data_IF_072395937584
#
_entry.id   IF_072395937584
#
_cell.length_a   1.000
_cell.length_b   1.000
_cell.length_c   1.000
_cell.angle_alpha   90.00
_cell.angle_beta   90.00
_cell.angle_gamma   90.00
#
_symmetry.space_group_name_H-M   'P 1'
#
loop_
_entity.id
_entity.type
_entity.pdbx_description
1 polymer ?
2 non-polymer ?
3 water ?
#
# COMPACT_ATOMS: atom_id res chain seq x y z
N UNK A 1 -16.17 -1.58 -10.94
CA UNK A 1 -14.96 -0.91 -11.50
C UNK A 1 -13.97 -1.94 -12.04
N UNK A 2 -13.45 -1.68 -13.23
CA UNK A 2 -12.51 -2.59 -13.87
C UNK A 2 -11.46 -1.86 -14.69
N UNK A 3 -10.35 -2.53 -14.96
CA UNK A 3 -9.28 -1.97 -15.77
C UNK A 3 -8.71 -3.04 -16.71
N UNK A 4 -7.88 -2.61 -17.65
CA UNK A 4 -7.13 -3.55 -18.47
C UNK A 4 -5.80 -2.95 -18.92
N UNK A 5 -4.91 -3.82 -19.37
CA UNK A 5 -3.57 -3.43 -19.83
C UNK A 5 -3.43 -3.79 -21.30
N UNK A 6 -3.12 -2.79 -22.11
CA UNK A 6 -3.01 -2.97 -23.57
C UNK A 6 -4.27 -3.62 -24.12
N UNK A 7 -5.43 -3.14 -23.70
CA UNK A 7 -6.71 -3.62 -24.18
C UNK A 7 -6.98 -5.08 -23.85
N UNK A 8 -6.32 -5.58 -22.81
CA UNK A 8 -6.46 -6.98 -22.43
C UNK A 8 -7.73 -7.27 -21.64
N UNK A 9 -7.74 -8.43 -20.97
CA UNK A 9 -8.89 -8.86 -20.20
C UNK A 9 -9.12 -7.98 -18.98
N UNK A 10 -10.35 -7.97 -18.47
CA UNK A 10 -10.73 -7.13 -17.35
C UNK A 10 -9.99 -7.49 -16.06
N UNK A 11 -9.74 -6.48 -15.25
CA UNK A 11 -9.06 -6.63 -13.97
C UNK A 11 -9.89 -5.94 -12.88
N UNK A 12 -10.26 -6.69 -11.85
CA UNK A 12 -11.09 -6.16 -10.78
C UNK A 12 -10.26 -5.76 -9.57
N UNK A 13 -9.08 -6.35 -9.45
CA UNK A 13 -8.18 -6.07 -8.34
C UNK A 13 -6.85 -6.79 -8.54
N UNK A 14 -5.90 -6.56 -7.65
CA UNK A 14 -4.67 -7.33 -7.61
C UNK A 14 -3.49 -6.69 -8.33
N UNK A 15 -2.44 -7.50 -8.51
CA UNK A 15 -1.21 -7.04 -9.12
C UNK A 15 -1.16 -7.44 -10.60
N UNK A 16 -0.80 -6.50 -11.45
CA UNK A 16 -0.75 -6.73 -12.89
C UNK A 16 0.55 -6.17 -13.48
N UNK A 17 1.18 -6.97 -14.34
CA UNK A 17 2.37 -6.52 -15.05
C UNK A 17 2.01 -5.50 -16.12
N UNK A 18 2.81 -4.44 -16.22
CA UNK A 18 2.62 -3.43 -17.26
C UNK A 18 3.95 -3.22 -17.99
N UNK A 19 4.03 -3.77 -19.20
CA UNK A 19 5.26 -3.72 -19.99
C UNK A 19 5.34 -2.44 -20.80
N UNK A 20 6.50 -1.79 -20.73
CA UNK A 20 6.70 -0.50 -21.39
C UNK A 20 8.06 -0.44 -22.10
N UNK A 21 8.10 0.26 -23.23
CA UNK A 21 9.34 0.50 -23.93
C UNK A 21 10.09 1.68 -23.32
N UNK A 22 11.37 1.47 -23.02
CA UNK A 22 12.21 2.53 -22.47
C UNK A 22 13.32 2.87 -23.45
N UNK A 23 13.88 4.06 -23.30
CA UNK A 23 14.99 4.50 -24.13
C UNK A 23 16.13 3.49 -23.99
N UNK A 24 16.58 2.89 -25.10
CA UNK A 24 17.60 1.84 -25.00
C UNK A 24 18.96 2.34 -24.51
N UNK A 25 19.25 3.62 -24.76
CA UNK A 25 20.50 4.22 -24.33
C UNK A 25 20.26 5.58 -23.68
N UNK A 26 20.84 5.78 -22.50
CA UNK A 26 20.74 7.06 -21.80
C UNK A 26 22.09 7.44 -21.21
N UNK A 27 22.36 8.74 -21.18
CA UNK A 27 23.59 9.27 -20.60
C UNK A 27 23.27 9.92 -19.26
N UNK A 28 24.13 9.74 -18.24
CA UNK A 28 23.75 10.41 -16.99
C UNK A 28 23.87 11.94 -17.11
N UNK A 29 22.99 12.74 -16.52
CA UNK A 29 21.79 12.31 -15.80
C UNK A 29 20.55 12.52 -16.64
N UNK A 30 20.42 11.76 -17.73
CA UNK A 30 19.31 11.91 -18.66
C UNK A 30 18.00 11.45 -18.01
N UNK A 31 16.89 11.97 -18.52
CA UNK A 31 15.58 11.71 -17.94
C UNK A 31 14.72 10.80 -18.82
N UNK A 32 14.19 9.74 -18.21
CA UNK A 32 13.26 8.84 -18.89
C UNK A 32 11.82 9.20 -18.58
N UNK A 33 10.98 9.17 -19.61
CA UNK A 33 9.55 9.41 -19.46
C UNK A 33 8.78 8.15 -19.84
N UNK A 34 7.87 7.74 -18.95
CA UNK A 34 7.06 6.55 -19.16
C UNK A 34 5.58 6.94 -19.14
N UNK A 35 4.98 6.99 -20.32
CA UNK A 35 3.56 7.33 -20.46
C UNK A 35 2.70 6.07 -20.28
N UNK A 36 2.15 5.91 -19.09
CA UNK A 36 1.36 4.72 -18.77
C UNK A 36 -0.07 4.83 -19.30
N UNK A 37 -0.48 6.02 -19.73
CA UNK A 37 -1.79 6.20 -20.33
C UNK A 37 -1.89 5.39 -21.62
N UNK A 38 -0.74 5.03 -22.18
CA UNK A 38 -0.68 4.25 -23.41
C UNK A 38 -0.90 2.76 -23.16
N UNK A 39 -1.11 2.38 -21.90
CA UNK A 39 -1.21 0.97 -21.53
C UNK A 39 -2.39 0.67 -20.62
N UNK A 40 -2.59 1.50 -19.58
CA UNK A 40 -3.61 1.22 -18.58
C UNK A 40 -4.86 2.06 -18.79
N UNK A 41 -6.01 1.40 -18.83
CA UNK A 41 -7.30 2.06 -18.96
C UNK A 41 -8.30 1.44 -17.99
N UNK A 42 -9.19 2.28 -17.46
CA UNK A 42 -10.20 1.83 -16.51
C UNK A 42 -11.57 2.40 -16.85
N UNK A 43 -12.62 1.75 -16.35
CA UNK A 43 -13.99 2.17 -16.64
C UNK A 43 -14.96 1.81 -15.52
N UNK A 44 -16.12 2.45 -15.55
CA UNK A 44 -17.22 2.12 -14.65
C UNK A 44 -18.03 0.97 -15.24
N UNK A 45 -18.30 -0.05 -14.41
CA UNK A 45 -18.93 -1.28 -14.89
C UNK A 45 -20.44 -1.16 -15.10
N UNK A 46 -21.04 -0.08 -14.58
CA UNK A 46 -22.45 0.19 -14.80
C UNK A 46 -22.63 1.29 -15.85
N UNK A 47 -21.83 2.34 -15.73
CA UNK A 47 -21.94 3.49 -16.60
C UNK A 47 -23.04 4.41 -16.14
N UNK A 48 -23.25 5.51 -16.87
CA UNK A 48 -24.32 6.44 -16.56
C UNK A 48 -24.12 7.22 -15.27
N UNK A 49 -22.92 7.13 -14.71
CA UNK A 49 -22.59 7.84 -13.47
C UNK A 49 -23.60 7.55 -12.36
N UNK A 50 -24.00 6.29 -12.27
CA UNK A 50 -24.95 5.85 -11.24
C UNK A 50 -24.22 5.55 -9.94
N UNK A 51 -23.24 4.66 -10.01
CA UNK A 51 -22.37 4.36 -8.88
C UNK A 51 -20.93 4.74 -9.23
N UNK A 52 -20.62 6.02 -9.11
CA UNK A 52 -19.34 6.56 -9.57
C UNK A 52 -18.16 5.99 -8.78
N UNK A 53 -17.08 5.69 -9.51
CA UNK A 53 -15.87 5.17 -8.91
C UNK A 53 -14.88 6.29 -8.63
N UNK A 54 -14.12 6.15 -7.54
CA UNK A 54 -13.15 7.17 -7.13
C UNK A 54 -11.77 6.56 -6.96
N UNK A 55 -10.85 6.98 -7.83
CA UNK A 55 -9.53 6.37 -7.95
C UNK A 55 -8.42 7.33 -7.55
N UNK A 56 -7.48 6.84 -6.74
CA UNK A 56 -6.27 7.60 -6.43
C UNK A 56 -5.07 6.66 -6.30
N UNK A 57 -3.87 7.22 -6.42
CA UNK A 57 -2.64 6.47 -6.24
C UNK A 57 -2.18 6.63 -4.80
N UNK A 58 -1.52 5.61 -4.26
CA UNK A 58 -1.33 5.50 -2.82
C UNK A 58 0.10 5.77 -2.36
N UNK A 59 0.20 6.48 -1.24
CA UNK A 59 1.45 6.65 -0.50
C UNK A 59 2.21 5.33 -0.39
N UNK A 60 3.51 5.38 -0.69
CA UNK A 60 4.35 4.20 -0.62
C UNK A 60 4.75 3.67 -1.99
N UNK A 61 3.99 4.05 -3.02
CA UNK A 61 4.34 3.71 -4.39
C UNK A 61 5.75 4.21 -4.69
N UNK A 62 6.58 3.34 -5.26
CA UNK A 62 8.01 3.64 -5.39
C UNK A 62 8.70 2.86 -6.49
N UNK A 63 9.98 3.14 -6.68
CA UNK A 63 10.81 2.35 -7.58
C UNK A 63 11.08 0.98 -6.95
N UNK A 64 11.50 0.03 -7.77
CA UNK A 64 11.64 -1.36 -7.33
C UNK A 64 13.01 -1.66 -6.75
N UNK A 65 13.12 -1.59 -5.42
CA UNK A 65 14.31 -2.01 -4.68
C UNK A 65 15.65 -1.72 -5.32
N UNK A 66 15.94 -2.45 -6.40
CA UNK A 66 17.21 -2.30 -7.11
C UNK A 66 17.38 -0.89 -7.67
N UNK A 67 16.27 -0.18 -7.84
CA UNK A 67 16.29 1.19 -8.35
C UNK A 67 15.87 2.19 -7.27
N UNK A 68 15.94 1.75 -6.01
CA UNK A 68 15.44 2.56 -4.90
C UNK A 68 16.18 3.88 -4.74
N UNK A 69 17.33 4.00 -5.39
CA UNK A 69 18.15 5.20 -5.30
C UNK A 69 17.74 6.26 -6.34
N UNK A 70 16.91 5.87 -7.30
CA UNK A 70 16.51 6.77 -8.37
C UNK A 70 15.59 7.88 -7.89
N UNK A 71 15.74 9.05 -8.50
CA UNK A 71 14.85 10.18 -8.27
C UNK A 71 13.83 10.23 -9.40
N UNK A 72 12.66 10.80 -9.14
CA UNK A 72 11.64 10.88 -10.16
C UNK A 72 10.42 11.70 -9.79
N UNK A 73 9.43 11.67 -10.67
CA UNK A 73 8.17 12.36 -10.47
C UNK A 73 7.04 11.52 -11.04
N UNK A 74 5.86 11.64 -10.46
CA UNK A 74 4.68 10.95 -10.94
C UNK A 74 3.59 11.95 -11.27
N UNK A 75 3.24 12.03 -12.56
CA UNK A 75 2.10 12.84 -12.97
C UNK A 75 0.82 12.02 -12.84
N UNK A 76 -0.19 12.63 -12.25
CA UNK A 76 -1.48 11.97 -12.09
C UNK A 76 -2.61 12.98 -12.03
N UNK A 77 -3.42 12.99 -13.09
CA UNK A 77 -4.65 13.76 -13.11
C UNK A 77 -4.45 15.22 -12.69
N UNK A 78 -3.68 15.94 -13.50
CA UNK A 78 -3.49 17.40 -13.37
C UNK A 78 -2.55 17.84 -12.24
N UNK A 79 -1.89 16.87 -11.60
CA UNK A 79 -0.89 17.19 -10.59
C UNK A 79 0.35 16.32 -10.78
N UNK A 80 1.52 16.91 -10.59
CA UNK A 80 2.78 16.19 -10.67
C UNK A 80 3.40 16.06 -9.29
N UNK A 81 3.48 14.83 -8.80
CA UNK A 81 3.98 14.56 -7.46
C UNK A 81 5.43 14.09 -7.49
N UNK A 82 6.17 14.33 -6.39
CA UNK A 82 7.48 13.68 -6.28
C UNK A 82 7.30 12.16 -6.20
N UNK A 83 8.23 11.42 -6.81
CA UNK A 83 8.19 9.96 -6.76
C UNK A 83 9.50 9.45 -6.16
N UNK A 84 9.43 8.50 -5.21
CA UNK A 84 8.28 7.74 -4.71
C UNK A 84 7.23 8.60 -4.00
N UNK A 85 5.99 8.15 -4.03
CA UNK A 85 4.88 8.91 -3.45
C UNK A 85 4.95 8.90 -1.93
N UNK A 86 4.92 10.10 -1.35
CA UNK A 86 4.96 10.28 0.09
C UNK A 86 3.57 10.63 0.62
N UNK A 87 2.61 10.68 -0.28
CA UNK A 87 1.22 10.98 0.07
C UNK A 87 0.30 10.36 -0.95
N UNK A 88 -0.99 10.30 -0.63
CA UNK A 88 -1.97 9.85 -1.60
C UNK A 88 -2.28 10.99 -2.59
N UNK A 89 -2.50 10.63 -3.84
CA UNK A 89 -2.73 11.62 -4.89
C UNK A 89 -4.17 12.12 -4.86
N UNK A 90 -4.47 13.06 -5.74
CA UNK A 90 -5.83 13.53 -5.92
C UNK A 90 -6.71 12.40 -6.45
N UNK A 91 -8.03 12.59 -6.39
CA UNK A 91 -8.97 11.57 -6.82
C UNK A 91 -9.41 11.78 -8.26
N UNK A 92 -9.32 10.71 -9.05
CA UNK A 92 -9.89 10.67 -10.40
C UNK A 92 -11.22 9.92 -10.34
N UNK A 93 -12.25 10.50 -10.96
CA UNK A 93 -13.59 9.96 -10.88
C UNK A 93 -14.02 9.31 -12.21
N UNK A 94 -14.44 8.06 -12.11
CA UNK A 94 -14.82 7.26 -13.28
C UNK A 94 -16.29 6.85 -13.18
N UNK A 95 -17.06 7.14 -14.23
CA UNK A 95 -18.47 6.79 -14.26
C UNK A 95 -19.00 6.39 -15.62
N UNK A 96 -18.12 6.36 -16.63
CA UNK A 96 -18.50 5.95 -17.98
C UNK A 96 -18.10 4.51 -18.27
N UNK A 97 -18.87 3.86 -19.12
CA UNK A 97 -18.56 2.51 -19.59
C UNK A 97 -17.32 2.51 -20.46
N UNK A 98 -17.19 3.54 -21.29
CA UNK A 98 -16.06 3.66 -22.21
C UNK A 98 -14.75 3.72 -21.42
N UNK A 99 -13.77 2.88 -21.79
CA UNK A 99 -12.49 2.89 -21.08
C UNK A 99 -11.83 4.27 -21.05
N UNK A 100 -11.29 4.64 -19.89
CA UNK A 100 -10.51 5.87 -19.77
C UNK A 100 -9.05 5.54 -19.56
N UNK A 101 -8.19 5.90 -20.53
CA UNK A 101 -6.75 5.79 -20.27
C UNK A 101 -6.36 6.60 -19.04
N UNK A 102 -5.64 5.99 -18.12
CA UNK A 102 -5.25 6.67 -16.89
C UNK A 102 -4.34 7.86 -17.20
N UNK A 103 -4.68 9.06 -16.67
CA UNK A 103 -3.81 10.21 -16.90
C UNK A 103 -2.58 10.09 -16.03
N UNK A 104 -1.67 9.19 -16.42
CA UNK A 104 -0.59 8.77 -15.56
C UNK A 104 0.74 8.67 -16.31
N UNK A 105 1.71 9.46 -15.88
CA UNK A 105 3.05 9.43 -16.47
C UNK A 105 4.11 9.35 -15.36
N UNK A 106 5.16 8.57 -15.63
CA UNK A 106 6.25 8.39 -14.68
C UNK A 106 7.54 8.97 -15.25
N UNK A 107 8.13 9.92 -14.50
CA UNK A 107 9.38 10.55 -14.89
C UNK A 107 10.52 9.98 -14.03
N UNK A 108 11.53 9.43 -14.69
CA UNK A 108 12.61 8.74 -14.01
C UNK A 108 13.97 9.43 -14.24
N UNK A 109 14.72 9.57 -13.16
CA UNK A 109 16.08 10.09 -13.20
C UNK A 109 17.02 9.11 -12.50
N UNK A 110 17.73 8.28 -13.28
CA UNK A 110 18.66 7.30 -12.67
C UNK A 110 19.73 7.96 -11.80
N UNK A 111 19.99 7.36 -10.65
CA UNK A 111 21.01 7.85 -9.73
C UNK A 111 22.13 6.83 -9.55
N UNK A 116 27.14 0.02 -17.72
CA UNK A 116 26.60 -0.91 -18.69
C UNK A 116 25.09 -0.96 -18.64
N UNK A 117 24.54 -2.17 -18.53
CA UNK A 117 23.09 -2.34 -18.43
C UNK A 117 22.58 -1.76 -17.13
N UNK A 118 21.73 -0.75 -17.25
CA UNK A 118 21.16 -0.05 -16.10
C UNK A 118 19.86 -0.73 -15.66
N UNK A 119 18.98 -0.94 -16.63
CA UNK A 119 17.69 -1.59 -16.41
C UNK A 119 17.58 -2.80 -17.34
N UNK A 120 17.18 -3.92 -16.77
CA UNK A 120 17.05 -5.15 -17.53
C UNK A 120 15.65 -5.31 -18.12
N UNK A 121 15.59 -5.82 -19.34
CA UNK A 121 14.31 -6.26 -19.90
C UNK A 121 13.70 -7.30 -18.98
N UNK A 122 12.44 -7.09 -18.60
CA UNK A 122 11.75 -8.00 -17.71
C UNK A 122 11.87 -7.61 -16.25
N UNK A 123 12.65 -6.55 -15.98
CA UNK A 123 12.84 -6.07 -14.62
C UNK A 123 11.74 -5.12 -14.21
N UNK A 124 11.17 -5.34 -13.03
CA UNK A 124 10.23 -4.41 -12.44
C UNK A 124 10.99 -3.14 -12.05
N UNK A 125 10.56 -2.00 -12.58
CA UNK A 125 11.24 -0.73 -12.32
C UNK A 125 10.48 0.12 -11.30
N UNK A 126 9.19 -0.16 -11.14
CA UNK A 126 8.36 0.59 -10.21
C UNK A 126 7.07 -0.15 -9.89
N UNK A 127 6.54 0.09 -8.70
CA UNK A 127 5.28 -0.50 -8.26
C UNK A 127 4.32 0.60 -7.82
N UNK A 128 3.27 0.81 -8.61
CA UNK A 128 2.31 1.87 -8.36
C UNK A 128 1.03 1.30 -7.77
N UNK A 129 0.76 1.67 -6.51
CA UNK A 129 -0.43 1.22 -5.81
C UNK A 129 -1.60 2.15 -6.10
N UNK A 130 -2.66 1.58 -6.66
CA UNK A 130 -3.87 2.33 -6.99
C UNK A 130 -5.03 1.84 -6.12
N UNK A 131 -5.79 2.79 -5.58
CA UNK A 131 -6.91 2.48 -4.69
C UNK A 131 -8.24 2.93 -5.29
N UNK A 132 -9.23 2.07 -5.19
CA UNK A 132 -10.57 2.36 -5.73
C UNK A 132 -11.62 2.30 -4.63
N UNK A 133 -12.58 3.21 -4.69
CA UNK A 133 -13.78 3.13 -3.86
C UNK A 133 -14.92 3.81 -4.60
N UNK A 134 -16.12 3.22 -4.53
CA UNK A 134 -17.27 3.73 -5.25
C UNK A 134 -18.10 4.67 -4.38
N UNK A 135 -19.36 4.89 -4.77
CA UNK A 135 -20.23 5.86 -4.11
C UNK A 135 -21.32 5.18 -3.28
N UNK A 136 -21.92 4.13 -3.84
CA UNK A 136 -23.03 3.46 -3.20
C UNK A 136 -22.59 2.46 -2.13
N UNK A 137 -23.32 2.44 -1.02
CA UNK A 137 -23.06 1.51 0.06
C UNK A 137 -21.67 1.70 0.66
N UNK A 138 -20.96 0.59 0.84
CA UNK A 138 -19.62 0.63 1.39
C UNK A 138 -18.61 1.12 0.34
N UNK A 139 -19.03 1.16 -0.91
CA UNK A 139 -18.18 1.59 -2.00
C UNK A 139 -17.31 0.47 -2.54
N UNK A 140 -17.30 -0.65 -1.83
CA UNK A 140 -16.55 -1.84 -2.26
C UNK A 140 -15.11 -1.52 -2.63
N UNK A 141 -14.32 -1.10 -1.63
CA UNK A 141 -12.93 -0.73 -1.91
C UNK A 141 -12.10 -1.87 -2.49
N UNK A 142 -11.21 -1.54 -3.42
CA UNK A 142 -10.33 -2.54 -4.02
C UNK A 142 -8.94 -1.96 -4.22
N UNK A 143 -7.93 -2.81 -4.12
CA UNK A 143 -6.55 -2.40 -4.35
C UNK A 143 -6.03 -2.94 -5.69
N UNK A 144 -5.35 -2.06 -6.42
CA UNK A 144 -4.61 -2.45 -7.63
C UNK A 144 -3.14 -2.13 -7.43
N UNK A 145 -2.27 -2.97 -7.99
CA UNK A 145 -0.85 -2.66 -8.07
C UNK A 145 -0.38 -2.86 -9.50
N UNK A 146 0.23 -1.83 -10.07
CA UNK A 146 0.77 -1.90 -11.42
C UNK A 146 2.29 -2.06 -11.36
N UNK A 147 2.76 -3.27 -11.65
CA UNK A 147 4.20 -3.52 -11.73
C UNK A 147 4.73 -3.12 -13.10
N UNK A 148 5.38 -1.96 -13.15
CA UNK A 148 5.92 -1.45 -14.40
C UNK A 148 7.20 -2.20 -14.76
N UNK A 149 7.21 -2.80 -15.94
CA UNK A 149 8.32 -3.62 -16.39
C UNK A 149 8.86 -3.13 -17.73
N UNK A 150 10.18 -3.16 -17.86
CA UNK A 150 10.83 -2.74 -19.10
C UNK A 150 10.85 -3.87 -20.11
N UNK A 151 10.47 -3.56 -21.35
CA UNK A 151 10.48 -4.54 -22.43
C UNK A 151 11.88 -4.75 -23.00
N UNK A 152 12.76 -3.78 -22.76
CA UNK A 152 14.10 -3.79 -23.36
C UNK A 152 15.20 -3.44 -22.36
N UNK A 153 16.44 -3.70 -22.77
CA UNK A 153 17.60 -3.31 -21.98
C UNK A 153 17.81 -1.82 -22.10
N UNK A 154 18.25 -1.21 -21.00
CA UNK A 154 18.61 0.21 -20.99
C UNK A 154 20.04 0.33 -20.50
N UNK A 155 20.93 0.83 -21.35
CA UNK A 155 22.34 0.94 -21.02
C UNK A 155 22.76 2.39 -20.80
N UNK A 156 23.96 2.56 -20.24
CA UNK A 156 24.47 3.87 -19.87
C UNK A 156 25.99 3.83 -19.85
N UNK A 157 26.63 4.29 -20.94
CA UNK A 157 28.10 4.19 -21.01
C UNK A 157 28.81 5.08 -20.00
N UNK B 1 15.42 3.59 10.52
CA UNK B 1 14.16 3.13 11.16
C UNK B 1 14.07 1.60 11.15
N UNK B 2 13.79 1.03 12.32
CA UNK B 2 13.70 -0.42 12.46
C UNK B 2 12.58 -0.81 13.41
N UNK B 3 12.00 -1.98 13.16
CA UNK B 3 10.98 -2.55 14.03
C UNK B 3 11.35 -4.00 14.34
N UNK B 4 10.65 -4.58 15.30
CA UNK B 4 10.75 -6.02 15.55
C UNK B 4 9.44 -6.56 16.12
N UNK B 5 9.28 -7.87 16.04
CA UNK B 5 8.06 -8.53 16.49
C UNK B 5 8.39 -9.48 17.64
N UNK B 6 7.74 -9.28 18.77
CA UNK B 6 7.97 -10.07 19.98
C UNK B 6 9.47 -10.16 20.30
N UNK B 7 10.17 -9.03 20.16
CA UNK B 7 11.57 -8.96 20.49
C UNK B 7 12.48 -9.66 19.49
N UNK B 8 11.95 -9.94 18.31
CA UNK B 8 12.70 -10.66 17.29
C UNK B 8 13.77 -9.83 16.62
N UNK B 9 14.30 -10.32 15.51
CA UNK B 9 15.33 -9.62 14.77
C UNK B 9 14.77 -8.37 14.11
N UNK B 10 15.63 -7.40 13.84
CA UNK B 10 15.22 -6.10 13.35
C UNK B 10 14.63 -6.17 11.94
N UNK B 11 13.64 -5.33 11.69
CA UNK B 11 12.94 -5.29 10.41
C UNK B 11 13.05 -3.89 9.81
N UNK B 12 13.53 -3.81 8.57
CA UNK B 12 13.74 -2.54 7.91
C UNK B 12 12.67 -2.24 6.88
N UNK B 13 12.01 -3.29 6.38
CA UNK B 13 10.93 -3.15 5.42
C UNK B 13 10.32 -4.51 5.12
N UNK B 14 9.25 -4.53 4.31
CA UNK B 14 8.67 -5.77 3.85
C UNK B 14 7.56 -6.31 4.72
N UNK B 15 7.13 -7.53 4.41
CA UNK B 15 6.01 -8.17 5.10
C UNK B 15 6.46 -9.04 6.25
N UNK B 16 5.79 -8.93 7.39
CA UNK B 16 6.07 -9.76 8.56
C UNK B 16 4.79 -10.32 9.15
N UNK B 17 4.80 -11.61 9.46
CA UNK B 17 3.67 -12.26 10.12
C UNK B 17 3.71 -11.98 11.61
N UNK B 18 2.58 -11.53 12.15
CA UNK B 18 2.47 -11.19 13.57
C UNK B 18 1.42 -12.09 14.21
N UNK B 19 1.86 -12.98 15.09
CA UNK B 19 0.97 -13.95 15.72
C UNK B 19 0.44 -13.45 17.06
N UNK B 20 -0.88 -13.59 17.22
CA UNK B 20 -1.57 -13.12 18.42
C UNK B 20 -2.36 -14.26 19.07
N UNK B 21 -2.61 -14.13 20.36
CA UNK B 21 -3.44 -15.06 21.10
C UNK B 21 -4.78 -14.44 21.42
N UNK B 22 -5.85 -15.02 20.87
CA UNK B 22 -7.19 -14.48 21.00
C UNK B 22 -8.05 -15.32 21.94
N UNK B 23 -9.10 -14.70 22.47
CA UNK B 23 -10.09 -15.42 23.26
C UNK B 23 -10.66 -16.57 22.45
N UNK B 24 -10.50 -17.82 22.93
CA UNK B 24 -10.99 -18.95 22.14
C UNK B 24 -12.51 -18.91 21.97
N UNK B 25 -13.19 -18.38 22.97
CA UNK B 25 -14.66 -18.31 22.95
C UNK B 25 -15.12 -16.87 23.22
N UNK B 26 -16.00 -16.38 22.37
CA UNK B 26 -16.63 -15.08 22.57
C UNK B 26 -18.15 -15.21 22.45
N UNK B 27 -18.86 -14.33 23.13
CA UNK B 27 -20.32 -14.32 23.08
C UNK B 27 -20.79 -13.44 21.92
N UNK B 28 -21.97 -13.74 21.36
CA UNK B 28 -22.54 -12.85 20.33
C UNK B 28 -22.67 -11.42 20.85
N UNK B 29 -22.38 -10.44 19.99
CA UNK B 29 -22.44 -9.05 20.39
C UNK B 29 -21.13 -8.53 20.94
N UNK B 30 -20.19 -9.44 21.21
CA UNK B 30 -18.86 -9.05 21.65
C UNK B 30 -17.98 -8.72 20.45
N UNK B 31 -16.92 -7.96 20.70
CA UNK B 31 -15.95 -7.60 19.67
C UNK B 31 -14.57 -8.11 20.02
N UNK B 32 -13.93 -8.80 19.08
CA UNK B 32 -12.55 -9.24 19.26
C UNK B 32 -11.63 -8.03 19.27
N UNK B 33 -10.86 -7.89 20.33
CA UNK B 33 -9.88 -6.81 20.45
C UNK B 33 -8.48 -7.38 20.29
N UNK B 34 -7.84 -7.03 19.18
CA UNK B 34 -6.50 -7.49 18.88
C UNK B 34 -5.51 -6.37 19.14
N UNK B 35 -4.92 -6.37 20.33
CA UNK B 35 -3.90 -5.40 20.68
C UNK B 35 -2.57 -5.84 20.05
N UNK B 36 -1.95 -4.95 19.28
CA UNK B 36 -0.69 -5.26 18.60
C UNK B 36 0.50 -4.53 19.20
N UNK B 37 0.25 -3.64 20.16
CA UNK B 37 1.31 -2.88 20.81
C UNK B 37 2.24 -3.81 21.59
N UNK B 38 1.69 -4.92 22.09
CA UNK B 38 2.49 -5.86 22.88
C UNK B 38 3.34 -6.76 22.00
N UNK B 39 3.18 -6.60 20.69
CA UNK B 39 3.82 -7.47 19.72
C UNK B 39 4.78 -6.73 18.78
N UNK B 40 4.41 -5.51 18.36
CA UNK B 40 5.22 -4.75 17.43
C UNK B 40 5.77 -3.49 18.08
N UNK B 41 7.08 -3.29 17.96
CA UNK B 41 7.74 -2.08 18.44
C UNK B 41 8.70 -1.55 17.39
N UNK B 42 8.83 -0.23 17.32
CA UNK B 42 9.73 0.41 16.36
C UNK B 42 10.54 1.51 17.03
N UNK B 43 11.70 1.82 16.45
CA UNK B 43 12.60 2.82 17.02
C UNK B 43 13.42 3.54 15.96
N UNK B 44 13.91 4.73 16.32
CA UNK B 44 14.83 5.48 15.48
C UNK B 44 16.25 4.93 15.64
N UNK B 45 16.97 4.78 14.53
CA UNK B 45 18.28 4.13 14.56
C UNK B 45 19.43 5.09 14.89
N UNK B 46 19.16 6.38 14.92
CA UNK B 46 20.18 7.38 15.30
C UNK B 46 19.91 7.98 16.68
N UNK B 47 18.64 8.24 16.97
CA UNK B 47 18.26 8.86 18.23
C UNK B 47 18.40 10.36 18.21
N UNK B 48 18.05 11.01 19.32
CA UNK B 48 18.21 12.44 19.47
C UNK B 48 17.35 13.28 18.54
N UNK B 49 16.41 12.63 17.85
CA UNK B 49 15.54 13.31 16.89
C UNK B 49 16.37 14.03 15.81
N UNK B 50 17.55 13.48 15.53
CA UNK B 50 18.42 13.99 14.49
C UNK B 50 17.81 13.80 13.11
N UNK B 51 17.32 12.59 12.86
CA UNK B 51 16.58 12.29 11.63
C UNK B 51 15.28 11.58 12.00
N UNK B 52 14.29 12.38 12.39
CA UNK B 52 13.04 11.84 12.94
C UNK B 52 12.29 10.99 11.92
N UNK B 53 11.70 9.90 12.39
CA UNK B 53 10.91 9.01 11.54
C UNK B 53 9.42 9.32 11.66
N UNK B 54 8.74 9.30 10.52
CA UNK B 54 7.31 9.59 10.47
C UNK B 54 6.55 8.34 10.02
N UNK B 55 5.70 7.83 10.90
CA UNK B 55 5.00 6.58 10.66
C UNK B 55 3.49 6.78 10.60
N UNK B 56 2.86 6.15 9.61
CA UNK B 56 1.40 6.12 9.52
C UNK B 56 0.94 4.84 8.84
N UNK B 57 -0.32 4.48 9.05
CA UNK B 57 -0.91 3.34 8.38
C UNK B 57 -1.55 3.80 7.09
N UNK B 58 -1.73 2.88 6.14
CA UNK B 58 -1.99 3.27 4.76
C UNK B 58 -3.32 2.78 4.21
N UNK B 59 -3.98 3.68 3.48
CA UNK B 59 -5.17 3.38 2.70
C UNK B 59 -5.07 2.05 1.96
N UNK B 60 -6.08 1.21 2.13
CA UNK B 60 -6.12 -0.09 1.46
C UNK B 60 -6.01 -1.25 2.42
N UNK B 61 -5.38 -1.01 3.57
CA UNK B 61 -5.26 -2.02 4.61
C UNK B 61 -6.64 -2.58 4.94
N UNK B 62 -6.74 -3.91 4.99
CA UNK B 62 -8.05 -4.55 5.07
C UNK B 62 -8.01 -5.93 5.72
N UNK B 63 -9.19 -6.50 5.95
CA UNK B 63 -9.30 -7.89 6.36
C UNK B 63 -8.84 -8.78 5.22
N UNK B 64 -8.51 -10.03 5.54
CA UNK B 64 -7.96 -10.96 4.56
C UNK B 64 -8.96 -12.05 4.19
N UNK B 65 -9.12 -12.28 2.89
CA UNK B 65 -9.93 -13.38 2.39
C UNK B 65 -11.36 -13.38 2.88
N UNK B 66 -11.72 -14.45 3.59
CA UNK B 66 -13.10 -14.69 4.00
C UNK B 66 -13.60 -13.71 5.07
N UNK B 67 -12.67 -13.02 5.72
CA UNK B 67 -13.02 -12.11 6.81
C UNK B 67 -13.41 -10.72 6.32
N UNK B 68 -13.46 -10.54 5.01
CA UNK B 68 -13.83 -9.25 4.44
C UNK B 68 -15.29 -8.91 4.76
N UNK B 69 -16.08 -9.92 5.09
CA UNK B 69 -17.48 -9.72 5.42
C UNK B 69 -17.67 -9.13 6.81
N UNK B 70 -16.61 -9.17 7.63
CA UNK B 70 -16.69 -8.66 8.99
C UNK B 70 -16.62 -7.14 9.04
N UNK B 71 -17.29 -6.56 10.03
CA UNK B 71 -17.17 -5.14 10.33
C UNK B 71 -16.03 -4.94 11.31
N UNK B 72 -15.34 -3.81 11.20
CA UNK B 72 -14.19 -3.56 12.06
C UNK B 72 -13.77 -2.11 12.12
N UNK B 73 -12.98 -1.79 13.14
CA UNK B 73 -12.38 -0.48 13.29
C UNK B 73 -10.93 -0.65 13.71
N UNK B 74 -10.12 0.36 13.44
CA UNK B 74 -8.69 0.33 13.73
C UNK B 74 -8.33 1.50 14.63
N UNK B 75 -7.74 1.18 15.78
CA UNK B 75 -7.30 2.19 16.72
C UNK B 75 -5.82 2.46 16.53
N UNK B 76 -5.48 3.65 16.02
CA UNK B 76 -4.09 4.01 15.78
C UNK B 76 -3.75 5.37 16.38
N UNK B 77 -2.78 5.37 17.29
CA UNK B 77 -2.29 6.59 17.90
C UNK B 77 -3.42 7.43 18.48
N UNK B 78 -4.27 6.78 19.26
CA UNK B 78 -5.39 7.43 19.95
C UNK B 78 -6.50 7.90 19.01
N UNK B 79 -6.60 7.29 17.84
CA UNK B 79 -7.64 7.62 16.87
C UNK B 79 -8.28 6.35 16.30
N UNK B 80 -9.61 6.31 16.30
CA UNK B 80 -10.34 5.19 15.72
C UNK B 80 -10.60 5.42 14.25
N UNK B 81 -10.28 4.42 13.44
CA UNK B 81 -10.51 4.48 11.99
C UNK B 81 -11.38 3.31 11.55
N UNK B 82 -12.35 3.56 10.66
CA UNK B 82 -13.06 2.43 10.09
C UNK B 82 -12.11 1.48 9.36
N UNK B 83 -12.32 0.18 9.53
CA UNK B 83 -11.50 -0.83 8.86
C UNK B 83 -12.40 -1.61 7.90
N UNK B 84 -11.96 -1.81 6.64
CA UNK B 84 -10.68 -1.47 6.03
C UNK B 84 -10.42 0.03 5.90
N UNK B 85 -9.15 0.41 5.88
CA UNK B 85 -8.77 1.81 5.79
C UNK B 85 -9.06 2.37 4.40
N UNK B 86 -9.98 3.32 4.34
CA UNK B 86 -10.30 4.02 3.10
C UNK B 86 -9.44 5.27 2.94
N UNK B 87 -8.43 5.38 3.82
CA UNK B 87 -7.64 6.59 3.94
C UNK B 87 -6.37 6.27 4.72
N UNK B 88 -5.42 7.20 4.71
CA UNK B 88 -4.24 7.07 5.57
C UNK B 88 -4.57 7.57 6.97
N UNK B 89 -3.80 7.12 7.96
CA UNK B 89 -4.01 7.52 9.35
C UNK B 89 -3.13 8.69 9.74
N UNK B 90 -3.25 9.14 10.98
CA UNK B 90 -2.43 10.22 11.48
C UNK B 90 -0.97 9.78 11.58
N UNK B 91 -0.05 10.74 11.61
CA UNK B 91 1.37 10.45 11.65
C UNK B 91 1.87 10.32 13.09
N UNK B 92 2.76 9.36 13.31
CA UNK B 92 3.42 9.18 14.59
C UNK B 92 4.91 9.43 14.45
N UNK B 93 5.42 10.38 15.23
CA UNK B 93 6.85 10.71 15.20
C UNK B 93 7.66 9.79 16.12
N UNK B 94 8.74 9.25 15.58
CA UNK B 94 9.68 8.45 16.36
C UNK B 94 11.09 8.95 16.09
N UNK B 95 11.76 9.41 17.14
CA UNK B 95 13.07 10.03 17.02
C UNK B 95 14.10 9.50 18.00
N UNK B 96 13.68 8.61 18.89
CA UNK B 96 14.57 8.04 19.90
C UNK B 96 14.89 6.58 19.61
N UNK B 97 16.00 6.10 20.17
CA UNK B 97 16.39 4.70 20.07
C UNK B 97 15.45 3.79 20.86
N UNK B 98 14.69 4.37 21.78
CA UNK B 98 13.82 3.60 22.65
C UNK B 98 12.75 2.87 21.82
N UNK B 99 12.67 1.53 21.95
CA UNK B 99 11.61 0.81 21.23
C UNK B 99 10.23 1.29 21.63
N UNK B 100 9.53 1.92 20.68
CA UNK B 100 8.17 2.38 20.92
C UNK B 100 7.16 1.33 20.47
N UNK B 101 6.39 0.78 21.41
CA UNK B 101 5.30 -0.12 21.01
C UNK B 101 4.32 0.60 20.10
N UNK B 102 3.92 -0.04 19.00
CA UNK B 102 3.01 0.61 18.07
C UNK B 102 1.65 0.80 18.72
N UNK B 103 1.18 2.05 18.80
CA UNK B 103 -0.14 2.28 19.41
C UNK B 103 -1.23 1.78 18.47
N UNK B 104 -1.45 0.47 18.46
CA UNK B 104 -2.28 -0.16 17.44
C UNK B 104 -3.18 -1.26 18.01
N UNK B 105 -4.48 -1.12 17.77
CA UNK B 105 -5.47 -2.13 18.15
C UNK B 105 -6.43 -2.34 16.99
N UNK B 106 -6.75 -3.61 16.71
CA UNK B 106 -7.75 -3.94 15.71
C UNK B 106 -9.02 -4.49 16.38
N UNK B 107 -10.12 -3.76 16.23
CA UNK B 107 -11.40 -4.19 16.76
C UNK B 107 -12.21 -4.88 15.66
N UNK B 108 -12.65 -6.10 15.95
CA UNK B 108 -13.33 -6.93 14.95
C UNK B 108 -14.73 -7.31 15.41
N UNK B 109 -15.73 -6.89 14.63
CA UNK B 109 -17.12 -7.27 14.85
C UNK B 109 -17.53 -8.30 13.81
N UNK B 110 -17.55 -9.59 14.18
CA UNK B 110 -17.82 -10.63 13.18
C UNK B 110 -19.24 -10.60 12.62
N UNK B 111 -19.38 -11.03 11.38
CA UNK B 111 -20.68 -11.04 10.72
C UNK B 111 -20.83 -12.28 9.84
N UNK B 116 -19.97 -21.51 13.35
CA UNK B 116 -19.64 -21.09 14.70
C UNK B 116 -18.23 -20.53 14.78
N UNK B 117 -17.39 -20.90 13.82
CA UNK B 117 -16.01 -20.44 13.78
C UNK B 117 -15.94 -18.99 13.32
N UNK B 118 -15.32 -18.15 14.14
CA UNK B 118 -15.15 -16.74 13.83
C UNK B 118 -13.81 -16.53 13.12
N UNK B 119 -12.77 -17.16 13.66
CA UNK B 119 -11.42 -17.08 13.11
C UNK B 119 -10.78 -18.46 13.17
N UNK B 120 -10.17 -18.86 12.06
CA UNK B 120 -9.44 -20.13 12.00
C UNK B 120 -8.00 -19.92 12.44
N UNK B 121 -7.46 -20.89 13.17
CA UNK B 121 -6.06 -20.83 13.60
C UNK B 121 -5.15 -20.75 12.38
N UNK B 122 -4.14 -19.89 12.46
CA UNK B 122 -3.18 -19.73 11.38
C UNK B 122 -3.71 -18.91 10.22
N UNK B 123 -4.97 -18.50 10.31
CA UNK B 123 -5.60 -17.70 9.26
C UNK B 123 -5.15 -16.24 9.35
N UNK B 124 -4.79 -15.67 8.21
CA UNK B 124 -4.49 -14.25 8.15
C UNK B 124 -5.78 -13.48 8.40
N UNK B 125 -5.77 -12.61 9.41
CA UNK B 125 -6.95 -11.84 9.77
C UNK B 125 -7.01 -10.55 8.97
N UNK B 126 -5.89 -9.82 8.96
CA UNK B 126 -5.82 -8.54 8.27
C UNK B 126 -4.40 -8.28 7.77
N UNK B 127 -4.30 -7.40 6.76
CA UNK B 127 -3.02 -6.99 6.22
C UNK B 127 -2.85 -5.49 6.38
N UNK B 128 -2.06 -5.08 7.37
CA UNK B 128 -1.94 -3.68 7.73
C UNK B 128 -0.66 -3.08 7.14
N UNK B 129 -0.86 -2.19 6.17
CA UNK B 129 0.26 -1.50 5.54
C UNK B 129 0.65 -0.27 6.35
N UNK B 130 1.92 -0.24 6.77
CA UNK B 130 2.49 0.88 7.50
C UNK B 130 3.55 1.55 6.62
N UNK B 131 3.57 2.88 6.66
CA UNK B 131 4.49 3.65 5.83
C UNK B 131 5.46 4.44 6.69
N UNK B 132 6.71 4.49 6.27
CA UNK B 132 7.75 5.23 6.98
C UNK B 132 8.47 6.20 6.05
N UNK B 133 8.71 7.41 6.53
CA UNK B 133 9.60 8.35 5.88
C UNK B 133 10.26 9.25 6.93
N UNK B 134 11.53 9.58 6.71
CA UNK B 134 12.31 10.35 7.67
C UNK B 134 12.27 11.84 7.34
N UNK B 135 13.29 12.59 7.75
CA UNK B 135 13.33 14.04 7.55
C UNK B 135 14.48 14.48 6.64
N UNK B 136 15.65 13.88 6.81
CA UNK B 136 16.84 14.26 6.06
C UNK B 136 16.85 13.66 4.66
N UNK B 137 17.30 14.45 3.69
CA UNK B 137 17.42 13.99 2.31
C UNK B 137 16.08 13.61 1.71
N UNK B 138 16.05 12.47 1.05
CA UNK B 138 14.82 11.95 0.46
C UNK B 138 13.87 11.42 1.52
N UNK B 139 14.40 11.22 2.73
CA UNK B 139 13.61 10.65 3.82
C UNK B 139 13.71 9.14 3.84
N UNK B 140 14.22 8.57 2.77
CA UNK B 140 14.39 7.12 2.65
C UNK B 140 13.12 6.37 3.02
N UNK B 141 12.07 6.52 2.19
CA UNK B 141 10.78 5.91 2.51
C UNK B 141 10.81 4.39 2.48
N UNK B 142 10.15 3.75 3.45
CA UNK B 142 10.07 2.30 3.51
C UNK B 142 8.65 1.84 3.79
N UNK B 143 8.28 0.69 3.21
CA UNK B 143 6.97 0.11 3.39
C UNK B 143 7.00 -1.14 4.28
N UNK B 144 6.08 -1.20 5.23
CA UNK B 144 5.90 -2.36 6.09
C UNK B 144 4.49 -2.89 5.95
N UNK B 145 4.36 -4.22 5.82
CA UNK B 145 3.05 -4.86 5.89
C UNK B 145 3.04 -5.84 7.05
N UNK B 146 2.07 -5.67 7.96
CA UNK B 146 1.91 -6.57 9.09
C UNK B 146 0.76 -7.54 8.85
N UNK B 147 1.10 -8.82 8.65
CA UNK B 147 0.09 -9.86 8.49
C UNK B 147 -0.33 -10.42 9.83
N UNK B 148 -1.49 -9.98 10.31
CA UNK B 148 -1.98 -10.40 11.62
C UNK B 148 -2.61 -11.79 11.54
N UNK B 149 -2.05 -12.73 12.30
CA UNK B 149 -2.49 -14.11 12.29
C UNK B 149 -2.79 -14.60 13.71
N UNK B 150 -3.83 -15.42 13.84
CA UNK B 150 -4.21 -15.96 15.14
C UNK B 150 -3.57 -17.32 15.38
N UNK B 151 -2.99 -17.51 16.55
CA UNK B 151 -2.44 -18.80 16.95
C UNK B 151 -3.53 -19.83 17.17
N UNK B 152 -4.67 -19.36 17.67
CA UNK B 152 -5.78 -20.23 18.05
C UNK B 152 -7.04 -19.87 17.28
N UNK B 153 -7.97 -20.82 17.22
CA UNK B 153 -9.26 -20.59 16.59
C UNK B 153 -10.20 -19.89 17.55
N UNK B 154 -11.05 -19.02 17.01
CA UNK B 154 -12.06 -18.32 17.80
C UNK B 154 -13.45 -18.77 17.35
N UNK B 155 -14.30 -19.11 18.32
CA UNK B 155 -15.64 -19.61 18.05
C UNK B 155 -16.69 -18.86 18.86
N UNK B 156 -17.91 -18.78 18.32
CA UNK B 156 -19.05 -18.28 19.07
C UNK B 156 -20.31 -19.06 18.70
N UNK B 157 -21.16 -19.38 19.70
CA UNK B 157 -22.47 -19.95 19.40
C UNK B 157 -23.60 -18.96 19.65
X LIG C 1 -20.87 -4.91 -12.35
X LIG C 1 -19.00 -6.40 -12.16
X LIG C 1 -17.15 -5.95 -10.50
X LIG C 1 -14.75 -6.58 -9.25
X LIG C 1 -15.96 -6.88 -8.63
X LIG C 1 -15.98 -7.54 -7.27
X LIG C 1 -18.64 -2.28 -7.89
X LIG C 1 -18.10 -4.29 -6.54
X LIG C 1 -18.49 -0.65 -6.16
X LIG C 1 -19.13 -0.94 -7.39
X LIG C 1 -18.79 0.11 -8.40
X LIG C 1 -17.39 0.12 -8.61
X LIG C 1 -19.50 -0.24 -9.69
X LIG C 1 -19.20 0.81 -10.73
X LIG C 1 -18.08 0.40 -11.49
X LIG C 1 -19.05 -1.50 -10.13
X LIG C 1 -19.22 -2.59 -9.25
X LIG C 1 -18.51 -3.71 -9.72
X LIG C 1 -19.12 -4.46 -10.75
X LIG C 1 -20.34 -4.11 -11.34
X LIG C 1 -20.20 -6.05 -12.76
X LIG C 1 -18.47 -5.60 -11.17
X LIG C 1 -15.95 -5.66 -11.12
X LIG C 1 -14.75 -5.97 -10.50
X LIG C 1 -15.27 -7.07 -6.34
X LIG C 1 -16.68 -8.56 -7.07
X LIG C 1 -17.15 -6.56 -9.25
X LIG C 1 -19.02 -3.31 -6.98
X LIG C 1 -18.53 -5.38 -5.58
X LIG C 1 -16.95 -4.28 -6.95
X LIG C 1 -21.72 -4.66 -12.75
X LIG C 1 -18.52 -7.20 -12.45
X LIG C 1 -13.91 -6.81 -8.82
X LIG C 1 -17.66 -2.25 -7.95
X LIG C 1 -19.04 -0.16 -5.66
X LIG C 1 -20.10 -0.98 -7.25
X LIG C 1 -19.09 0.99 -8.09
X LIG C 1 -17.20 0.71 -9.25
X LIG C 1 -20.46 -0.27 -9.53
X LIG C 1 -19.00 1.66 -10.30
X LIG C 1 -19.98 0.92 -11.33
X LIG C 1 -18.16 -0.45 -11.70
X LIG C 1 -20.17 -2.81 -9.17
X LIG C 1 -20.80 -3.31 -11.05
X LIG C 1 -20.59 -6.62 -13.45
X LIG C 1 -15.94 -5.23 -12.00
X LIG C 1 -13.90 -5.77 -10.93
X LIG C 1 -18.00 -6.76 -8.81
X LIG C 1 -19.88 -3.34 -6.67
X LIG C 1 -18.90 -4.96 -4.78
X LIG C 1 -17.76 -5.94 -5.35
X LIG C 1 -19.22 -5.93 -6.02
X LIG D 1 21.33 3.54 11.09
X LIG D 1 20.50 1.41 10.37
X LIG D 1 18.61 1.25 8.71
X LIG D 1 16.81 -0.19 7.15
X LIG D 1 17.78 0.60 6.56
X LIG D 1 17.85 0.70 5.05
X LIG D 1 17.41 5.79 7.70
X LIG D 1 17.98 4.72 5.51
X LIG D 1 15.96 7.50 6.89
X LIG D 1 16.90 7.20 7.90
X LIG D 1 16.24 7.31 9.25
X LIG D 1 15.14 6.42 9.30
X LIG D 1 17.24 6.93 10.31
X LIG D 1 16.59 7.04 11.67
X LIG D 1 15.88 5.85 11.95
X LIG D 1 17.66 5.61 10.08
X LIG D 1 18.30 5.37 8.85
X LIG D 1 18.55 4.00 8.67
X LIG D 1 19.51 3.43 9.53
X LIG D 1 20.40 4.18 10.29
X LIG D 1 21.39 2.15 11.13
X LIG D 1 19.58 2.05 9.57
X LIG D 1 17.64 0.45 9.32
X LIG D 1 16.75 -0.27 8.54
X LIG D 1 16.80 0.81 4.36
X LIG D 1 18.97 0.66 4.47
X LIG D 1 18.67 1.33 7.34
X LIG D 1 18.19 5.73 6.50
X LIG D 1 18.83 4.71 4.28
X LIG D 1 17.11 3.88 5.67
X LIG D 1 21.95 4.07 11.64
X LIG D 1 20.54 0.43 10.39
X LIG D 1 16.19 -0.70 6.61
X LIG D 1 16.65 5.18 7.62
X LIG D 1 16.18 8.27 6.50
X LIG D 1 17.65 7.82 7.85
X LIG D 1 15.92 8.22 9.39
X LIG D 1 14.39 6.88 9.45
X LIG D 1 18.00 7.54 10.27
X LIG D 1 15.98 7.80 11.69
X LIG D 1 17.29 7.17 12.35
X LIG D 1 15.04 6.06 12.18
X LIG D 1 19.14 5.87 8.81
X LIG D 1 20.37 5.15 10.26
X LIG D 1 22.05 1.71 11.70
X LIG D 1 17.59 0.39 10.30
X LIG D 1 16.08 -0.84 8.96
X LIG D 1 19.33 1.89 6.91
X LIG D 1 18.84 6.35 6.37
X LIG D 1 18.77 5.58 3.82
X LIG D 1 19.77 4.54 4.52
X LIG D 1 18.53 4.00 3.68
#
# INVERSE_FOLDING_TARGET
FSCNVDGGSSIGAGTTSVYVNLDPVIQPGQNLVVDLSQHISCWNDYGGWYDTDHINLVQGSAFAGSLQSYKGSLYWNNVTYPFPLTTNTNVLDIGDKTPMPLPLKLYITPVGAAGGVVIKAGEVIARIHMYKIATLGSGNPRNFTWNIISNNSVVMPTGGHHHHHH
FSCNVDGGSSIGAGTTSVYVNLDPVIQPGQNLVVDLSQHISCWNDYGGWYDTDHINLVQGSAFAGSLQSYKGSLYWNNVTYPFPLTTNTNVLDIGDKTPMPLPLKLYITPVGAAGGVVIKAGEVIARIHMYKIATLGSGNPRNFTWNIISNNSVVMPTGGHHHHHH
BTG C13 C15 C17 C20 C21 C22 C2 C7 O3 C3 C4 O4 C5 C6 O6 O5 C1 O1 C11 C12 C14 C16 C18 C19 O23 O24 C25 N2 C8 O7 H131 H151 H201 H2 HO3 H3 H4 HO4 H5 H61 H62 HO6 H1 H121 H141 H181 H191 H251 HN2 H81 H82 H83
BTG C13 C15 C17 C20 C21 C22 C2 C7 O3 C3 C4 O4 C5 C6 O6 O5 C1 O1 C11 C12 C14 C16 C18 C19 O23 O24 C25 N2 C8 O7 H131 H151 H201 H2 HO3 H3 H4 HO4 H5 H61 H62 HO6 H1 H121 H141 H181 H191 H251 HN2 H81 H82 H83
#
